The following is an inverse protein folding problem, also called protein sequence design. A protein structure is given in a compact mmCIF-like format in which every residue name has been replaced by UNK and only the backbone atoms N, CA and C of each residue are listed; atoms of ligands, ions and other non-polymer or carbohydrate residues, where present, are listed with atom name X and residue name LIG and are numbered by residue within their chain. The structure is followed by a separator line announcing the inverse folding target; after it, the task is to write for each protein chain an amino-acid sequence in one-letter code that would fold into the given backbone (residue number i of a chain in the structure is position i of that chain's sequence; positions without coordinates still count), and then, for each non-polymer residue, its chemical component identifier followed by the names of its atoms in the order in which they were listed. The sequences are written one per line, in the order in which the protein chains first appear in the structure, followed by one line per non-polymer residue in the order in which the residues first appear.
data_IF_741443069257
#
_entry.id   IF_741443069257
#
_cell.length_a   1.000
_cell.length_b   1.000
_cell.length_c   1.000
_cell.angle_alpha   90.00
_cell.angle_beta   90.00
_cell.angle_gamma   90.00
#
_symmetry.space_group_name_H-M   'P 1'
#
loop_
_entity.id
_entity.type
_entity.pdbx_description
1 polymer ?
#
# COMPACT_ATOMS: atom_id res chain seq x y z
N UNK A 1 68.42 -28.73 -29.12
CA UNK A 1 67.42 -28.98 -28.68
C UNK A 1 66.68 -28.71 -27.40
N UNK A 2 66.27 -27.48 -27.10
CA UNK A 2 65.48 -26.90 -25.78
C UNK A 2 64.39 -28.38 -25.75
N UNK A 3 64.28 -28.77 -24.42
CA UNK A 3 63.48 -29.44 -23.98
C UNK A 3 62.21 -28.19 -23.90
N UNK A 4 61.34 -28.41 -24.48
CA UNK A 4 59.83 -28.10 -24.64
C UNK A 4 59.13 -28.25 -23.18
N UNK A 5 59.29 -27.39 -22.21
CA UNK A 5 58.47 -27.72 -21.13
C UNK A 5 57.28 -27.50 -21.02
N UNK A 6 56.83 -28.34 -21.60
CA UNK A 6 55.06 -28.58 -21.33
C UNK A 6 54.29 -27.49 -20.26
N UNK A 7 53.74 -26.59 -20.85
CA UNK A 7 53.12 -25.33 -19.24
C UNK A 7 51.97 -26.35 -18.98
N UNK A 8 51.52 -26.73 -17.97
CA UNK A 8 50.93 -27.49 -17.69
C UNK A 8 49.90 -26.24 -16.85
N UNK A 9 48.69 -25.57 -17.41
CA UNK A 9 47.73 -24.82 -17.20
C UNK A 9 47.38 -25.20 -16.07
N UNK A 10 47.22 -26.03 -14.93
CA UNK A 10 46.44 -26.03 -13.77
C UNK A 10 45.18 -24.83 -13.46
N UNK A 11 44.24 -25.53 -14.38
CA UNK A 11 42.90 -24.66 -14.37
C UNK A 11 42.36 -25.12 -12.19
N UNK A 12 43.10 -24.15 -11.56
CA UNK A 12 42.58 -24.06 -10.32
C UNK A 12 41.22 -23.87 -10.35
N UNK A 13 39.75 -24.22 -10.14
CA UNK A 13 38.99 -23.96 -9.79
C UNK A 13 38.99 -22.50 -8.92
N UNK A 14 37.68 -22.28 -9.34
CA UNK A 14 37.62 -20.50 -8.71
C UNK A 14 36.79 -20.59 -7.35
N UNK A 15 36.89 -20.32 -6.58
CA UNK A 15 36.14 -20.38 -4.90
C UNK A 15 35.42 -19.19 -5.12
N UNK A 16 34.48 -18.79 -3.66
CA UNK A 16 33.63 -18.01 -3.66
C UNK A 16 34.98 -16.90 -3.17
N UNK A 17 35.64 -16.96 -2.35
CA UNK A 17 36.47 -16.15 -2.10
C UNK A 17 37.71 -15.66 -2.72
N UNK A 18 37.53 -16.25 -4.27
CA UNK A 18 38.91 -16.09 -4.88
C UNK A 18 37.98 -14.76 -5.47
N UNK A 19 36.86 -14.48 -5.57
CA UNK A 19 36.12 -13.35 -6.38
C UNK A 19 36.31 -11.83 -5.40
N UNK A 20 36.59 -10.87 -6.35
CA UNK A 20 36.28 -9.45 -5.74
C UNK A 20 35.09 -9.23 -5.05
N UNK A 21 35.35 -8.79 -3.57
CA UNK A 21 34.46 -8.19 -3.15
C UNK A 21 32.70 -7.51 -3.75
N UNK A 22 33.17 -6.84 -4.68
CA UNK A 22 32.22 -5.98 -5.56
C UNK A 22 31.60 -7.25 -6.51
N UNK A 23 32.15 -7.84 -7.10
CA UNK A 23 31.13 -9.27 -7.66
C UNK A 23 30.72 -10.01 -6.63
N UNK A 24 31.07 -10.39 -5.57
CA UNK A 24 30.51 -10.82 -4.23
C UNK A 24 29.16 -10.13 -4.10
N UNK A 25 29.40 -9.02 -3.80
CA UNK A 25 28.25 -8.28 -3.42
C UNK A 25 27.01 -8.20 -4.61
N UNK A 26 27.87 -7.89 -6.24
CA UNK A 26 26.33 -8.22 -7.48
C UNK A 26 25.76 -9.66 -7.20
N UNK A 27 26.76 -10.56 -6.89
CA UNK A 27 25.69 -11.29 -7.09
C UNK A 27 24.77 -12.01 -5.54
N UNK A 28 25.31 -11.39 -4.52
CA UNK A 28 23.86 -11.45 -3.51
C UNK A 28 23.03 -10.29 -3.61
N UNK A 29 22.96 -8.96 -4.45
CA UNK A 29 22.52 -8.48 -5.08
C UNK A 29 21.01 -8.62 -5.94
N UNK A 30 21.50 -10.13 -6.67
CA UNK A 30 20.70 -10.92 -7.23
C UNK A 30 19.80 -11.91 -6.32
N UNK A 31 20.21 -12.25 -5.13
CA UNK A 31 19.83 -13.26 -4.38
C UNK A 31 18.66 -12.58 -3.55
N UNK A 32 17.55 -13.85 -4.09
CA UNK A 32 16.13 -13.70 -3.39
C UNK A 32 16.76 -13.39 -1.81
N UNK A 33 15.20 -13.25 -0.41
CA UNK A 33 15.38 -13.52 0.84
C UNK A 33 15.94 -13.97 1.04
N UNK A 34 15.24 -15.40 0.80
CA UNK A 34 15.46 -16.58 1.46
C UNK A 34 17.32 -17.18 1.30
N UNK A 35 17.64 -17.06 -0.40
CA UNK A 35 18.82 -17.06 -0.38
C UNK A 35 19.90 -16.11 0.41
N UNK A 36 19.61 -15.23 0.96
CA UNK A 36 20.34 -14.00 1.66
C UNK A 36 20.44 -14.62 3.45
N UNK A 37 19.00 -15.31 3.61
CA UNK A 37 18.86 -15.70 5.04
C UNK A 37 20.27 -16.63 5.24
N UNK A 38 19.95 -17.55 4.17
CA UNK A 38 20.68 -18.68 4.08
C UNK A 38 22.28 -18.21 4.07
N UNK A 39 22.69 -17.30 3.73
CA UNK A 39 24.40 -16.83 3.45
C UNK A 39 24.39 -15.85 4.91
N UNK A 40 23.11 -15.73 5.54
CA UNK A 40 24.02 -14.74 6.76
C UNK A 40 24.08 -15.86 7.50
N UNK A 41 23.79 -16.74 7.68
CA UNK A 41 23.93 -18.55 8.52
C UNK A 41 25.27 -18.86 8.04
N UNK A 42 25.99 -18.64 7.05
CA UNK A 42 26.71 -19.59 6.91
C UNK A 42 28.25 -19.35 7.22
N UNK A 43 28.48 -17.73 7.36
CA UNK A 43 29.55 -17.06 7.69
C UNK A 43 29.60 -15.37 8.34
N UNK A 44 30.15 -15.14 9.25
CA UNK A 44 30.31 -13.55 9.20
C UNK A 44 30.70 -12.62 7.71
N UNK A 45 31.14 -12.65 7.10
CA UNK A 45 31.63 -12.71 5.61
C UNK A 45 30.30 -12.36 5.05
N UNK A 46 29.78 -13.62 4.95
CA UNK A 46 28.53 -13.63 3.56
C UNK A 46 27.24 -12.82 4.87
N UNK A 47 27.13 -12.77 5.54
CA UNK A 47 26.17 -11.93 6.94
C UNK A 47 26.82 -10.50 6.25
N UNK A 48 27.55 -9.97 6.42
CA UNK A 48 27.73 -8.75 6.44
C UNK A 48 27.43 -8.13 4.55
N UNK A 49 28.49 -9.18 3.67
CA UNK A 49 27.71 -9.15 2.37
C UNK A 49 26.18 -9.16 2.33
N UNK A 50 25.28 -10.00 2.44
CA UNK A 50 24.11 -9.83 2.44
C UNK A 50 23.20 -8.71 3.20
N UNK A 51 23.60 -8.31 4.14
CA UNK A 51 23.38 -7.37 5.00
C UNK A 51 24.04 -5.89 4.70
N UNK A 52 24.77 -5.71 3.65
CA UNK A 52 25.48 -4.33 3.02
C UNK A 52 24.24 -4.08 1.13
N UNK A 53 24.13 -5.48 1.04
CA UNK A 53 23.69 -5.57 -0.25
C UNK A 53 22.14 -5.01 -0.59
N UNK A 54 21.82 -4.57 -1.34
CA UNK A 54 20.46 -3.85 -1.86
C UNK A 54 19.32 -4.61 -1.56
N UNK A 55 18.58 -4.83 -1.61
CA UNK A 55 17.22 -5.29 -1.46
C UNK A 55 16.37 -4.92 -2.06
N UNK A 56 15.41 -4.94 -3.28
CA UNK A 56 14.14 -4.83 -3.53
C UNK A 56 13.47 -5.91 -3.26
N UNK A 57 12.10 -5.47 -2.70
CA UNK A 57 11.50 -6.29 -2.87
C UNK A 57 9.88 -5.86 -3.22
N UNK A 58 9.37 -6.61 -4.54
CA UNK A 58 8.77 -5.85 -5.75
C UNK A 58 7.16 -6.13 -4.77
N UNK A 59 6.54 -6.66 -4.12
CA UNK A 59 5.66 -6.31 -3.24
C UNK A 59 5.70 -6.78 -1.36
N UNK A 60 5.18 -6.08 -1.01
CA UNK A 60 4.52 -7.05 0.74
C UNK A 60 3.28 -6.39 0.54
N UNK A 61 1.99 -7.33 1.89
CA UNK A 61 1.06 -7.34 1.98
C UNK A 61 0.70 -7.37 3.41
N UNK A 62 0.16 -6.33 4.65
CA UNK A 62 -0.30 -7.12 5.61
C UNK A 62 -2.20 -6.77 5.43
N UNK A 63 -2.11 -7.56 5.34
CA UNK A 63 -4.17 -7.48 5.91
C UNK A 63 -4.31 -8.45 6.88
N UNK A 64 -5.09 -7.66 7.54
CA UNK A 64 -6.17 -7.89 8.55
C UNK A 64 -6.78 -8.39 8.22
N UNK A 65 -7.61 -9.48 9.42
CA UNK A 65 -8.86 -10.50 8.80
C UNK A 65 -9.49 -10.70 10.27
N UNK A 66 -10.75 -11.15 10.15
CA UNK A 66 -11.45 -10.77 11.58
C UNK A 66 -10.88 -11.96 12.11
N UNK A 67 -11.43 -11.87 13.23
CA UNK A 67 -10.93 -12.66 14.52
C UNK A 67 -9.75 -12.14 14.70
N UNK A 68 -8.96 -11.10 14.85
CA UNK A 68 -7.14 -10.58 15.27
C UNK A 68 -6.34 -11.76 14.77
N UNK A 69 -7.12 -12.39 13.15
CA UNK A 69 -6.19 -12.90 12.20
C UNK A 69 -5.01 -11.74 11.35
N UNK A 70 -3.98 -11.92 11.88
CA UNK A 70 -2.72 -11.02 10.48
C UNK A 70 -2.11 -11.78 9.59
N UNK A 71 -2.20 -11.26 8.33
CA UNK A 71 -1.35 -11.95 7.28
C UNK A 71 -0.72 -11.05 6.91
N UNK A 72 0.67 -11.53 6.85
CA UNK A 72 1.57 -10.75 5.90
C UNK A 72 2.25 -11.85 4.55
N UNK A 73 2.45 -11.14 3.97
CA UNK A 73 2.41 -11.51 2.14
C UNK A 73 3.72 -11.21 1.80
N UNK A 74 4.93 -11.52 1.26
CA UNK A 74 5.98 -11.48 0.27
C UNK A 74 5.87 -11.72 -0.98
N UNK A 75 6.04 -10.91 -2.05
CA UNK A 75 6.31 -11.79 -3.34
C UNK A 75 7.95 -10.74 -3.76
N UNK A 76 8.64 -12.06 -3.87
CA UNK A 76 10.09 -11.67 -4.07
C UNK A 76 10.49 -11.70 -5.66
N UNK A 77 10.04 -12.16 -6.58
CA UNK A 77 10.16 -12.75 -8.21
C UNK A 77 8.77 -12.97 -8.81
N UNK A 78 8.52 -11.97 -10.08
CA UNK A 78 7.77 -12.37 -11.07
C UNK A 78 7.37 -13.86 -11.53
N UNK A 79 6.52 -14.72 -10.80
CA UNK A 79 6.65 -16.10 -11.03
C UNK A 79 7.18 -17.29 -9.77
N UNK A 80 7.54 -16.34 -8.80
CA UNK A 80 7.78 -16.98 -7.39
C UNK A 80 6.45 -17.29 -6.59
N UNK A 81 6.41 -18.40 -5.62
CA UNK A 81 5.31 -18.65 -4.83
C UNK A 81 5.42 -17.30 -4.20
N UNK A 82 3.97 -16.93 -3.38
CA UNK A 82 4.06 -15.61 -2.56
C UNK A 82 3.98 -16.48 -1.26
N UNK A 83 5.46 -15.87 -0.51
CA UNK A 83 5.23 -16.18 0.65
C UNK A 83 4.59 -15.56 2.02
N UNK A 84 3.69 -16.94 2.36
CA UNK A 84 2.58 -15.99 2.79
C UNK A 84 2.56 -16.77 4.21
N UNK A 85 2.51 -15.90 5.38
CA UNK A 85 2.44 -16.42 7.31
C UNK A 85 1.04 -15.87 7.56
N UNK A 86 0.61 -16.44 7.78
CA UNK A 86 -0.92 -16.24 8.76
C UNK A 86 -0.01 -16.07 10.53
N UNK A 87 -0.74 -15.14 11.23
CA UNK A 87 -0.57 -14.77 12.42
C UNK A 87 -1.94 -14.85 13.28
N UNK A 88 -2.07 -15.79 14.15
CA UNK A 88 -3.82 -15.91 14.73
C UNK A 88 -2.89 -16.04 16.64
N UNK A 89 -3.96 -15.62 17.08
CA UNK A 89 -4.03 -15.72 18.72
C UNK A 89 -4.20 -17.37 18.66
N UNK A 90 -3.79 -17.76 20.01
CA UNK A 90 -3.48 -18.90 20.72
C UNK A 90 -4.42 -18.66 22.39
N UNK A 91 -4.74 -19.63 23.04
CA UNK A 91 -5.31 -19.13 24.28
C UNK A 91 -4.01 -18.43 25.58
N UNK A 92 -4.01 -17.94 26.17
CA UNK A 92 -2.89 -17.40 26.80
C UNK A 92 -2.70 -16.15 26.51
N UNK A 93 -2.49 -15.42 25.21
CA UNK A 93 -1.88 -14.67 24.60
C UNK A 93 -0.82 -14.89 24.09
N UNK A 94 -0.44 -16.49 23.58
CA UNK A 94 -0.03 -16.93 22.04
C UNK A 94 -0.52 -16.37 21.07
N UNK A 95 1.14 -16.53 20.15
CA UNK A 95 0.72 -16.06 19.11
C UNK A 95 1.18 -17.55 18.36
N UNK A 96 0.57 -18.20 16.69
CA UNK A 96 0.79 -18.97 15.84
C UNK A 96 1.09 -18.49 14.65
N UNK A 97 2.27 -18.60 14.16
CA UNK A 97 2.38 -18.43 13.01
C UNK A 97 2.72 -19.60 12.02
N UNK A 98 1.45 -19.64 11.26
CA UNK A 98 1.48 -20.90 10.01
C UNK A 98 1.78 -20.58 8.68
N UNK A 99 2.62 -20.93 8.27
CA UNK A 99 3.42 -21.08 6.72
C UNK A 99 2.74 -22.47 5.83
N UNK A 100 2.18 -21.94 4.74
CA UNK A 100 1.85 -23.33 3.80
C UNK A 100 2.75 -24.21 3.49
N UNK A 101 2.61 -26.16 4.05
CA UNK A 101 3.84 -26.63 4.34
C UNK A 101 5.03 -26.59 5.06
N UNK A 102 5.01 -25.79 5.98
CA UNK A 102 5.78 -25.92 7.19
C UNK A 102 4.89 -26.38 8.75
N UNK A 103 5.65 -26.47 9.46
CA UNK A 103 5.54 -26.97 10.99
C UNK A 103 4.94 -25.74 11.51
N UNK A 104 4.19 -25.35 12.12
CA UNK A 104 3.61 -24.28 12.98
C UNK A 104 4.44 -23.54 13.74
N UNK A 105 5.01 -22.44 14.08
CA UNK A 105 5.53 -21.69 15.40
C UNK A 105 5.18 -21.25 15.89
N UNK A 106 4.97 -21.21 17.76
CA UNK A 106 4.31 -21.09 18.56
C UNK A 106 5.71 -19.78 19.39
N UNK A 107 4.83 -18.49 19.45
CA UNK A 107 5.22 -17.51 20.05
C UNK A 107 4.86 -16.94 21.21
N UNK A 108 5.29 -17.11 22.38
CA UNK A 108 5.01 -16.27 23.67
C UNK A 108 4.25 -14.89 24.06
N UNK A 109 3.91 -14.91 24.40
CA UNK A 109 3.47 -12.78 25.12
C UNK A 109 3.80 -12.02 23.93
N UNK A 110 3.34 -12.66 22.71
CA UNK A 110 3.44 -11.28 21.74
C UNK A 110 1.61 -11.58 20.80
N UNK A 111 0.94 -10.28 21.10
CA UNK A 111 0.10 -10.78 20.13
C UNK A 111 0.28 -11.00 18.44
N UNK A 112 -0.52 -10.92 17.60
CA UNK A 112 -0.62 -10.79 16.36
C UNK A 112 -0.47 -9.94 15.54
N UNK A 113 -0.42 -9.36 15.91
CA UNK A 113 -0.02 -7.54 15.59
C UNK A 113 1.51 -7.33 15.83
N UNK A 114 1.70 -7.62 17.04
CA UNK A 114 3.19 -7.07 17.38
C UNK A 114 3.95 -8.21 16.65
N UNK A 115 3.91 -9.75 16.50
CA UNK A 115 4.72 -10.82 16.30
C UNK A 115 4.46 -10.43 14.43
N UNK A 116 3.53 -9.71 13.53
CA UNK A 116 3.48 -9.48 12.23
C UNK A 116 4.50 -8.02 12.34
N UNK A 117 4.93 -7.40 13.05
CA UNK A 117 5.63 -6.22 12.92
C UNK A 117 6.63 -6.34 13.27
N UNK A 118 7.20 -7.01 13.88
CA UNK A 118 8.62 -7.57 14.45
C UNK A 118 8.99 -8.57 12.75
N UNK A 119 8.24 -9.07 12.42
CA UNK A 119 8.75 -9.75 10.74
C UNK A 119 9.09 -8.63 10.39
N UNK A 120 7.88 -7.77 10.06
CA UNK A 120 7.74 -6.93 9.40
C UNK A 120 9.27 -5.57 9.21
N UNK A 121 9.55 -5.51 10.48
CA UNK A 121 10.68 -4.91 10.38
C UNK A 121 11.90 -5.50 10.33
N UNK A 122 12.25 -6.61 10.83
CA UNK A 122 13.31 -7.60 10.51
C UNK A 122 13.18 -7.54 8.85
N UNK A 123 12.33 -7.47 8.31
CA UNK A 123 12.47 -7.90 6.86
C UNK A 123 12.54 -6.44 6.03
N UNK A 124 11.76 -5.19 6.14
CA UNK A 124 11.28 -4.13 5.45
C UNK A 124 12.21 -3.24 6.15
N UNK A 125 12.26 -3.27 7.28
CA UNK A 125 12.77 -1.79 7.91
C UNK A 125 14.18 -1.48 7.84
N UNK A 126 14.70 -2.25 7.16
CA UNK A 126 16.34 -2.12 7.39
C UNK A 126 16.75 -0.86 6.10
N UNK A 127 18.59 -0.04 6.55
CA UNK A 127 18.64 0.69 5.37
C UNK A 127 18.92 0.75 3.96
N UNK A 128 18.97 -0.99 3.81
CA UNK A 128 19.54 -1.25 2.21
C UNK A 128 18.20 -1.94 1.55
N UNK A 129 17.10 -2.01 1.84
CA UNK A 129 15.64 -2.31 1.83
C UNK A 129 14.75 -1.39 0.90
N UNK A 130 14.47 -1.49 0.17
CA UNK A 130 13.44 -0.92 -0.52
C UNK A 130 11.74 -1.83 -1.25
N UNK A 131 10.84 -1.21 -0.95
CA UNK A 131 9.87 -1.97 -1.07
C UNK A 131 8.76 -1.20 -2.65
N UNK A 132 8.71 -2.32 -3.55
CA UNK A 132 8.18 -1.40 -4.82
C UNK A 132 6.00 -1.24 -4.23
N UNK A 133 5.95 -2.09 -3.35
CA UNK A 133 4.42 -1.88 -3.47
C UNK A 133 4.12 -2.54 -2.30
N UNK A 134 3.86 -1.49 -0.85
CA UNK A 134 3.27 -2.33 -0.16
C UNK A 134 1.61 -1.52 0.05
N UNK A 135 1.37 -3.08 0.08
CA UNK A 135 -0.31 -3.17 -0.06
C UNK A 135 -0.83 -3.61 1.45
N UNK A 136 -1.49 -2.50 2.25
CA UNK A 136 -2.42 -2.45 3.38
C UNK A 136 -3.88 -2.82 3.19
N UNK A 137 -3.74 -3.68 4.32
CA UNK A 137 -5.73 -3.87 4.41
C UNK A 137 -5.77 -4.29 5.71
N UNK A 138 -6.47 -2.74 6.36
CA UNK A 138 -6.76 -3.06 8.03
C UNK A 138 -8.05 -2.71 8.17
N UNK A 139 -8.17 -3.29 9.11
CA UNK A 139 -9.63 -3.35 10.09
C UNK A 139 -10.15 -3.48 11.73
N UNK A 140 -11.16 -2.84 11.86
CA UNK A 140 -11.33 -2.14 13.49
C UNK A 140 -10.76 -3.34 14.62
N UNK A 141 -10.21 -4.99 14.22
CA UNK A 141 -10.39 -5.78 14.86
C UNK A 141 -9.17 -6.51 15.29
N UNK A 142 -7.95 -5.28 14.91
CA UNK A 142 -6.41 -5.60 15.59
C UNK A 142 -6.06 -4.09 16.33
N UNK A 143 -5.38 -4.29 17.92
CA UNK A 143 -4.94 -3.70 18.68
C UNK A 143 -3.73 -2.72 18.37
N UNK A 144 -3.88 -2.60 17.05
CA UNK A 144 -2.55 -1.24 16.82
C UNK A 144 -3.01 0.13 17.34
N UNK A 145 -3.79 0.11 18.12
CA UNK A 145 -4.26 1.10 18.63
C UNK A 145 -3.50 1.47 19.97
N UNK A 146 -3.33 0.59 20.41
CA UNK A 146 -2.85 0.19 22.02
C UNK A 146 -1.60 0.86 22.02
N UNK A 147 -0.90 0.86 20.72
CA UNK A 147 0.72 1.04 20.57
C UNK A 147 1.07 2.37 20.11
N UNK A 148 1.04 3.30 20.98
CA UNK A 148 1.11 4.70 20.06
C UNK A 148 3.13 4.69 19.60
N UNK A 149 3.49 3.54 19.80
CA UNK A 149 5.70 3.42 19.82
C UNK A 149 5.38 2.44 18.68
N UNK A 150 4.63 2.06 17.72
CA UNK A 150 4.85 0.83 16.41
C UNK A 150 6.03 0.84 15.55
N UNK A 151 6.71 2.20 16.07
CA UNK A 151 8.04 2.76 15.09
C UNK A 151 8.64 3.49 15.89
N UNK A 152 9.67 2.82 16.16
CA UNK A 152 11.46 3.95 17.27
C UNK A 152 11.50 5.10 15.77
N UNK A 153 11.69 6.06 16.49
CA UNK A 153 12.46 7.17 15.38
C UNK A 153 13.27 6.86 14.36
N UNK A 154 14.15 5.98 14.47
CA UNK A 154 15.38 5.50 13.57
C UNK A 154 14.63 4.47 12.88
N UNK A 155 13.38 4.08 13.04
CA UNK A 155 13.02 2.75 12.08
C UNK A 155 12.11 3.66 11.00
N UNK A 156 12.70 3.85 9.65
CA UNK A 156 12.49 4.33 8.79
C UNK A 156 12.69 3.46 7.35
N UNK A 157 11.08 3.46 6.60
CA UNK A 157 10.28 2.71 6.02
C UNK A 157 10.55 2.95 3.99
N UNK A 158 11.38 2.54 3.81
CA UNK A 158 11.39 2.89 1.92
C UNK A 158 10.85 2.36 1.16
N UNK A 159 9.96 2.66 0.92
CA UNK A 159 8.53 2.50 -0.04
C UNK A 159 8.69 3.54 -1.35
N UNK A 160 7.95 2.99 -2.32
CA UNK A 160 7.63 3.54 -3.88
C UNK A 160 6.25 4.00 -3.88
N UNK A 161 5.03 2.92 -2.97
CA UNK A 161 3.88 3.09 -3.37
C UNK A 161 3.05 2.12 -2.50
N UNK A 162 2.13 2.77 -1.66
CA UNK A 162 1.09 2.47 -1.07
C UNK A 162 -0.29 2.15 -1.86
N UNK A 163 -0.94 1.13 -1.74
CA UNK A 163 -2.40 0.90 -1.28
C UNK A 163 -2.60 0.25 0.09
N UNK A 164 -3.77 1.19 0.14
CA UNK A 164 -4.15 1.02 1.91
C UNK A 164 -5.55 0.70 1.50
N UNK A 165 -6.40 -0.30 1.91
CA UNK A 165 -7.87 -0.69 1.74
C UNK A 165 -8.34 -0.44 3.67
N UNK A 166 -8.78 0.31 3.44
CA UNK A 166 -9.05 0.87 5.21
C UNK A 166 -10.62 0.53 5.49
N UNK A 167 -10.62 -0.21 6.56
CA UNK A 167 -11.89 -0.68 6.82
C UNK A 167 -12.13 -0.69 8.30
N UNK A 168 -12.10 0.52 8.90
CA UNK A 168 -12.09 0.79 10.24
C UNK A 168 -10.81 2.08 10.26
N UNK A 169 -10.48 2.00 11.50
CA UNK A 169 -9.63 3.30 12.09
C UNK A 169 -8.29 2.87 12.65
N UNK A 170 -8.13 1.50 12.02
CA UNK A 170 -6.74 1.46 12.43
C UNK A 170 -5.35 2.20 12.09
N UNK A 171 -4.76 2.45 12.93
CA UNK A 171 -3.87 3.29 13.13
C UNK A 171 -2.52 3.18 12.27
N UNK A 172 -2.18 1.39 11.98
CA UNK A 172 -1.51 1.14 11.30
C UNK A 172 -1.14 1.65 9.82
N UNK A 173 -1.92 2.09 9.12
CA UNK A 173 -1.42 2.83 7.96
C UNK A 173 -1.24 4.30 7.87
N UNK A 174 -1.41 4.60 8.70
CA UNK A 174 -1.00 6.11 8.98
C UNK A 174 0.16 6.36 9.85
N UNK A 175 0.39 5.31 10.85
CA UNK A 175 1.89 5.07 11.33
C UNK A 175 3.19 4.59 10.24
N UNK A 176 2.65 3.87 9.51
CA UNK A 176 3.42 3.52 8.10
C UNK A 176 3.59 4.78 7.44
N UNK A 177 2.99 5.40 6.85
CA UNK A 177 3.15 6.95 6.15
C UNK A 177 3.78 7.61 6.82
N UNK A 178 3.69 8.13 8.27
CA UNK A 178 5.10 8.94 8.95
C UNK A 178 5.98 8.34 8.94
N UNK A 179 6.36 7.13 8.86
CA UNK A 179 8.01 6.50 8.85
C UNK A 179 8.57 6.50 7.63
N UNK A 180 7.49 6.60 6.63
CA UNK A 180 7.83 6.53 5.20
C UNK A 180 9.07 7.37 4.80
N UNK A 181 9.84 7.59 4.20
CA UNK A 181 10.86 8.20 3.50
C UNK A 181 10.18 9.04 1.95
N UNK A 182 10.24 10.60 2.42
CA UNK A 182 9.36 11.13 1.71
C UNK A 182 9.98 11.32 -0.11
N UNK A 183 11.31 10.81 -0.30
CA UNK A 183 11.92 11.24 -1.17
C UNK A 183 11.65 9.40 -2.16
N UNK A 184 11.65 9.08 -1.67
CA UNK A 184 11.18 7.64 -2.54
C UNK A 184 9.91 7.16 -2.82
N UNK A 185 8.85 7.97 -1.89
CA UNK A 185 7.14 7.46 -1.95
C UNK A 185 6.92 8.55 -3.38
N UNK A 186 5.76 7.64 -4.29
CA UNK A 186 5.92 8.26 -5.51
C UNK A 186 4.12 8.20 -5.80
N UNK A 187 3.54 6.91 -5.11
CA UNK A 187 2.30 6.81 -5.33
C UNK A 187 1.34 6.15 -3.66
N UNK A 188 0.47 7.21 -3.34
CA UNK A 188 -0.03 6.65 -2.30
C UNK A 188 -1.92 6.92 -2.97
N UNK A 189 -2.51 5.31 -2.82
CA UNK A 189 -3.85 5.54 -2.63
C UNK A 189 -4.76 4.42 -1.21
N UNK A 190 -5.78 5.46 -0.52
CA UNK A 190 -6.16 5.30 0.32
C UNK A 190 -7.74 4.76 -0.49
N UNK A 191 -8.09 3.66 -0.13
CA UNK A 191 -9.52 3.16 -0.56
C UNK A 191 -10.59 2.88 0.74
N UNK A 192 -11.30 3.53 1.07
CA UNK A 192 -12.61 3.56 2.42
C UNK A 192 -13.33 2.56 2.03
N UNK A 193 -13.84 1.82 2.76
CA UNK A 193 -15.29 1.21 2.78
C UNK A 193 -16.61 1.48 4.08
N UNK A 194 -15.88 2.69 4.73
CA UNK A 194 -16.32 2.81 6.23
C UNK A 194 -16.51 4.41 6.06
N UNK A 195 -17.78 4.90 6.39
CA UNK A 195 -18.18 6.54 6.86
C UNK A 195 -17.18 7.62 7.41
N UNK A 196 -15.88 7.00 7.76
CA UNK A 196 -15.00 7.82 8.39
C UNK A 196 -14.08 8.81 8.30
N UNK A 197 -13.67 9.76 8.57
CA UNK A 197 -12.89 10.83 8.20
C UNK A 197 -11.33 9.86 7.99
N UNK A 198 -11.00 10.51 6.61
CA UNK A 198 -8.98 9.89 6.93
C UNK A 198 -8.48 11.34 7.35
N UNK A 199 -8.18 11.31 8.85
CA UNK A 199 -7.02 12.04 9.05
C UNK A 199 -5.28 12.08 8.65
N UNK A 200 -5.38 12.40 7.35
CA UNK A 200 -4.27 12.45 6.25
C UNK A 200 -2.88 13.60 6.55
N UNK A 201 -3.62 14.63 6.67
CA UNK A 201 -3.13 16.45 6.43
C UNK A 201 -2.78 16.39 7.53
N UNK A 202 -3.39 16.02 8.66
CA UNK A 202 -3.16 16.36 10.36
C UNK A 202 -2.20 15.50 10.89
N UNK A 203 -2.46 14.25 10.53
CA UNK A 203 -1.35 13.26 11.47
C UNK A 203 0.55 13.35 10.56
N UNK A 204 0.03 13.40 9.27
CA UNK A 204 0.80 13.44 7.84
C UNK A 204 1.32 14.75 7.19
N UNK A 205 2.49 14.79 7.32
CA UNK A 205 2.77 16.06 7.04
C UNK A 205 3.07 15.46 4.80
N UNK A 206 1.72 16.01 4.27
CA UNK A 206 1.64 15.12 2.78
C UNK A 206 2.34 15.83 2.09
N UNK A 207 2.80 17.30 2.40
CA UNK A 207 4.16 18.35 1.75
C UNK A 207 5.21 17.76 1.78
N UNK A 208 5.80 17.07 3.04
CA UNK A 208 7.39 16.71 2.74
C UNK A 208 7.37 15.44 1.56
N UNK A 209 6.41 14.91 0.67
CA UNK A 209 6.90 13.96 -0.72
C UNK A 209 6.47 14.67 -1.85
N UNK A 210 7.70 15.28 -2.01
CA UNK A 210 7.78 16.72 -2.90
C UNK A 210 8.24 15.96 -4.30
N UNK A 211 8.51 14.21 -3.96
CA UNK A 211 8.20 13.43 -5.32
C UNK A 211 7.28 12.60 -5.46
N UNK A 212 6.07 12.59 -5.17
CA UNK A 212 4.54 12.53 -4.90
C UNK A 212 3.77 12.33 -6.34
N UNK A 213 4.14 11.22 -7.20
CA UNK A 213 3.70 11.43 -8.12
C UNK A 213 1.73 11.13 -8.14
N UNK A 214 1.17 10.27 -7.65
CA UNK A 214 -0.02 10.50 -7.68
C UNK A 214 -0.70 10.62 -5.90
N UNK A 215 -1.70 10.73 -5.40
CA UNK A 215 -2.66 11.10 -4.25
C UNK A 215 -3.71 10.44 -5.02
N UNK A 216 -4.42 9.42 -4.26
CA UNK A 216 -5.77 9.18 -4.46
C UNK A 216 -6.58 8.82 -3.58
N UNK A 217 -7.72 9.25 -2.40
CA UNK A 217 -7.93 9.10 -1.59
C UNK A 217 -9.20 8.85 -1.77
N UNK A 218 -10.01 7.64 -1.88
CA UNK A 218 -11.42 7.42 -2.06
C UNK A 218 -12.58 7.54 -0.31
N UNK A 219 -12.77 8.30 -0.22
CA UNK A 219 -12.86 8.79 1.23
C UNK A 219 -13.09 9.95 1.79
N UNK A 220 -13.29 10.57 2.84
CA UNK A 220 -13.66 11.90 3.56
C UNK A 220 -12.25 12.35 3.92
N UNK A 221 -11.88 13.25 3.53
CA UNK A 221 -10.16 13.85 3.87
C UNK A 221 -10.30 15.39 5.20
N UNK A 222 -9.04 15.29 6.10
CA UNK A 222 -8.95 16.49 6.40
C UNK A 222 -8.65 17.45 6.00
N UNK A 223 -8.12 17.58 4.91
CA UNK A 223 -7.91 18.31 4.16
C UNK A 223 -8.17 19.87 3.60
N UNK A 224 -7.71 20.64 4.05
CA UNK A 224 -8.19 22.37 3.70
C UNK A 224 -7.51 22.71 2.31
N UNK A 225 -8.02 23.72 1.75
CA UNK A 225 -7.85 24.26 0.41
C UNK A 225 -6.41 24.41 0.32
N UNK A 226 -5.57 25.15 1.22
CA UNK A 226 -4.18 25.41 1.03
C UNK A 226 -3.62 24.12 0.88
N UNK A 227 -3.80 22.72 1.35
CA UNK A 227 -3.34 21.86 1.32
C UNK A 227 -3.11 21.12 -0.05
N UNK A 228 -4.51 21.37 -0.12
CA UNK A 228 -4.22 20.69 -1.63
C UNK A 228 -3.63 21.94 -2.68
N UNK A 229 -3.70 22.96 -2.48
CA UNK A 229 -3.01 24.41 -3.44
C UNK A 229 -1.11 23.72 -3.15
N UNK A 230 -0.87 23.26 -2.25
CA UNK A 230 0.29 22.67 -1.97
C UNK A 230 0.88 21.16 -2.65
N UNK A 231 0.12 20.74 -3.24
CA UNK A 231 0.49 19.45 -3.91
C UNK A 231 1.38 19.66 -4.64
N UNK A 232 2.00 19.10 -5.29
CA UNK A 232 2.69 19.01 -6.60
C UNK A 232 2.40 17.90 -7.46
N UNK A 233 1.35 16.60 -6.62
CA UNK A 233 1.35 15.63 -7.52
C UNK A 233 0.26 15.52 -9.07
N UNK A 234 1.08 15.19 -10.50
CA UNK A 234 0.44 15.00 -10.95
C UNK A 234 -1.27 14.64 -11.28
N UNK A 235 -1.24 13.51 -10.41
CA UNK A 235 -2.80 12.95 -10.59
C UNK A 235 -3.09 12.95 -8.94
N UNK A 236 -4.10 13.60 -8.53
CA UNK A 236 -4.77 14.08 -7.41
C UNK A 236 -6.55 13.30 -7.34
N UNK A 237 -6.66 12.73 -6.41
CA UNK A 237 -8.31 12.11 -6.23
C UNK A 237 -8.51 12.67 -4.97
N UNK A 238 -9.40 13.64 -4.52
CA UNK A 238 -9.61 13.70 -3.05
C UNK A 238 -11.29 14.01 -3.12
N UNK A 239 -11.88 13.78 -1.70
CA UNK A 239 -13.08 13.74 -1.32
C UNK A 239 -13.51 14.50 0.04
N UNK A 240 -13.52 15.93 -0.35
CA UNK A 240 -13.97 16.51 1.60
C UNK A 240 -14.97 17.27 0.94
N UNK A 241 -16.09 17.56 2.46
CA UNK A 241 -17.09 18.60 2.77
C UNK A 241 -16.74 20.08 2.86
N UNK A 242 -15.36 20.26 3.48
CA UNK A 242 -14.57 21.16 3.93
C UNK A 242 -13.47 22.28 2.48
N UNK A 243 -13.62 21.41 1.30
CA UNK A 243 -13.10 22.26 0.15
C UNK A 243 -14.50 23.50 -0.38
N UNK A 244 -13.27 24.29 -0.45
CA UNK A 244 -14.06 25.43 -1.27
C UNK A 244 -14.24 25.25 -2.90
N UNK A 245 -15.61 26.44 -2.88
CA UNK A 245 -15.72 26.89 -4.35
C UNK A 245 -14.60 28.07 -4.96
N UNK A 246 -13.70 28.37 -4.73
CA UNK A 246 -12.13 29.38 -4.82
C UNK A 246 -11.45 28.42 -4.69
N UNK A 247 -11.35 26.97 -4.21
CA UNK A 247 -10.29 25.97 -4.30
C UNK A 247 -10.32 25.38 -6.00
N UNK A 248 -11.16 25.08 -6.40
CA UNK A 248 -11.63 24.97 -7.89
C UNK A 248 -11.14 25.95 -8.84
N UNK A 249 -11.44 26.96 -8.46
CA UNK A 249 -10.89 28.25 -9.31
C UNK A 249 -9.64 28.14 -9.08
N UNK A 250 -8.73 28.19 -7.84
CA UNK A 250 -7.60 28.39 -8.01
C UNK A 250 -6.72 27.25 -8.51
N UNK A 251 -7.10 25.73 -8.44
CA UNK A 251 -6.67 24.65 -9.04
C UNK A 251 -6.42 25.09 -10.79
N UNK A 252 -8.20 25.58 -11.38
CA UNK A 252 -7.98 26.12 -12.77
C UNK A 252 -7.36 26.70 -13.22
N UNK A 253 -6.54 28.16 -12.47
CA UNK A 253 -5.71 28.68 -12.53
C UNK A 253 -4.61 28.20 -12.49
N UNK A 254 -3.59 27.36 -11.29
CA UNK A 254 -2.66 26.68 -11.08
C UNK A 254 -2.29 25.96 -12.48
N UNK A 255 -3.42 24.96 -12.81
CA UNK A 255 -3.39 23.82 -14.02
C UNK A 255 -2.90 24.83 -14.68
N UNK A 256 -4.00 25.73 -15.48
CA UNK A 256 -3.44 26.29 -17.16
C UNK A 256 -2.53 26.64 -16.98
N UNK A 257 -1.70 27.40 -15.76
CA UNK A 257 -0.11 28.30 -16.04
C UNK A 257 0.69 27.01 -15.50
N UNK A 258 0.76 26.11 -15.53
CA UNK A 258 2.01 25.05 -14.71
C UNK A 258 2.02 23.75 -15.98
N UNK A 259 0.79 24.30 -16.94
CA UNK A 259 0.33 23.08 -18.20
C UNK A 259 0.95 21.27 -17.97
N UNK A 260 0.29 21.03 -16.90
CA UNK A 260 0.63 19.43 -16.00
C UNK A 260 -0.63 18.60 -16.66
N UNK A 261 -0.03 17.75 -17.34
CA UNK A 261 -1.04 16.53 -18.26
C UNK A 261 -1.99 15.39 -17.56
N UNK A 262 -2.14 15.85 -16.28
CA UNK A 262 -2.57 14.54 -15.84
C UNK A 262 -3.87 15.17 -14.64
N UNK A 263 -4.55 14.25 -14.40
CA UNK A 263 -6.24 14.11 -13.86
C UNK A 263 -5.75 14.16 -12.53
N UNK A 264 -7.26 15.36 -12.20
CA UNK A 264 -7.32 15.87 -11.30
C UNK A 264 -8.92 15.33 -10.82
N UNK A 265 -8.91 14.93 -9.82
CA UNK A 265 -10.31 14.71 -8.98
C UNK A 265 -10.97 15.56 -7.52
N UNK A 266 -11.68 16.48 -7.70
CA UNK A 266 -12.66 16.73 -6.00
C UNK A 266 -14.09 16.41 -6.23
N UNK A 267 -13.89 15.31 -5.58
CA UNK A 267 -15.67 15.54 -4.77
C UNK A 267 -15.89 16.35 -3.27
N UNK A 268 -16.71 17.20 -3.19
CA UNK A 268 -17.61 18.16 -2.26
C UNK A 268 -18.84 17.53 -2.43
N UNK A 269 -18.89 17.23 -0.73
CA UNK A 269 -20.40 17.66 -0.41
C UNK A 269 -20.59 19.31 0.18
N UNK A 270 -21.26 20.23 -0.27
CA UNK A 270 -21.69 21.66 0.14
C UNK A 270 -21.18 22.73 -0.47
N UNK A 271 -22.28 23.74 -0.48
CA UNK A 271 -22.21 25.11 -1.33
C UNK A 271 -21.29 25.81 -2.09
N UNK A 272 -21.66 25.83 -3.76
CA UNK A 272 -20.60 26.34 -4.84
C UNK A 272 -21.49 27.49 -5.18
N UNK A 273 -21.88 27.95 -4.43
CA UNK A 273 -22.18 29.60 -5.01
C UNK A 273 -21.17 30.46 -5.51
N UNK A 274 -20.57 29.84 -5.23
CA UNK A 274 -19.09 30.96 -5.77
C UNK A 274 -18.51 30.15 -6.39
N UNK A 275 -18.63 29.35 -6.80
CA UNK A 275 -17.95 28.32 -8.70
C UNK A 275 -18.06 29.41 -9.56
N UNK A 276 -17.00 29.65 -10.69
CA UNK A 276 -16.84 30.43 -11.26
C UNK A 276 -17.15 29.56 -12.74
N UNK A 277 -17.81 29.72 -13.39
CA UNK A 277 -18.03 28.90 -14.73
C UNK A 277 -17.15 29.77 -16.27
N UNK A 278 -16.56 30.69 -15.32
CA UNK A 278 -16.19 31.73 -16.43
C UNK A 278 -14.77 31.06 -16.99
N UNK A 279 -15.23 31.24 -18.50
CA UNK A 279 -14.21 30.33 -19.34
C UNK A 279 -14.92 28.97 -20.20
N UNK A 280 -15.38 28.13 -19.28
CA UNK A 280 -15.98 27.18 -19.77
C UNK A 280 -17.33 26.88 -20.95
N UNK A 281 -17.40 26.18 -21.25
CA UNK A 281 -18.55 26.59 -22.30
C UNK A 281 -19.46 25.06 -21.86
N UNK A 282 -20.89 25.53 -21.76
CA UNK A 282 -21.61 24.32 -21.44
C UNK A 282 -21.48 23.26 -22.32
N UNK A 283 -21.56 22.07 -22.12
CA UNK A 283 -21.54 20.05 -22.54
C UNK A 283 -23.35 20.34 -22.30
N UNK A 284 -23.78 20.33 -23.43
CA UNK A 284 -25.19 19.53 -23.96
C UNK A 284 -25.81 18.89 -22.64
N UNK A 285 -26.16 18.63 -21.32
CA UNK A 285 -27.02 17.27 -20.67
C UNK A 285 -27.87 16.77 -21.50
N UNK A 286 -28.28 15.74 -20.90
CA UNK A 286 -29.14 15.08 -21.82
C UNK A 286 -30.45 15.82 -20.71
N UNK A 287 -31.72 16.18 -21.34
CA UNK A 287 -32.89 17.02 -21.03
C UNK A 287 -33.24 16.07 -19.68
N UNK A 288 -33.32 16.50 -18.31
CA UNK A 288 -33.84 15.94 -17.28
C UNK A 288 -32.72 15.32 -16.32
N UNK A 289 -31.85 15.57 -16.77
CA UNK A 289 -30.28 14.78 -15.47
C UNK A 289 -30.12 16.68 -14.79
N UNK A 290 -29.94 16.03 -13.37
CA UNK A 290 -29.76 16.91 -12.18
C UNK A 290 -28.25 17.43 -12.55
N UNK A 291 -27.46 17.06 -13.46
CA UNK A 291 -25.90 17.57 -13.48
C UNK A 291 -25.75 18.70 -14.99
N UNK A 292 -25.16 19.64 -14.26
CA UNK A 292 -24.61 20.28 -15.35
C UNK A 292 -23.07 20.17 -15.45
N UNK A 293 -23.01 20.04 -17.07
CA UNK A 293 -21.28 19.72 -17.02
C UNK A 293 -20.84 20.93 -17.92
N UNK A 294 -19.37 21.38 -18.45
CA UNK A 294 -18.59 22.21 -18.53
C UNK A 294 -17.37 21.79 -18.74
N UNK A 295 -16.56 22.29 -20.58
CA UNK A 295 -15.11 22.07 -20.78
C UNK A 295 -14.67 23.53 -20.96
N UNK A 296 -13.90 23.34 -20.29
CA UNK A 296 -12.81 24.38 -20.82
C UNK A 296 -11.51 23.68 -22.12
N UNK A 297 -11.19 23.86 -23.13
CA UNK A 297 -10.33 23.63 -23.43
C UNK A 297 -8.89 24.60 -23.40
N UNK A 298 -7.76 23.89 -23.02
CA UNK A 298 -6.58 24.26 -22.82
C UNK A 298 -5.53 24.26 -24.17
N UNK A 299 -4.60 25.17 -24.31
CA UNK A 299 -3.41 25.59 -25.66
C UNK A 299 -3.11 24.24 -25.94
N UNK A 300 -3.05 23.54 -25.37
CA UNK A 300 -2.06 21.99 -25.41
C UNK A 300 -2.63 20.91 -25.77
N UNK A 301 -4.37 21.32 -26.30
CA UNK A 301 -5.10 19.86 -26.43
C UNK A 301 -5.53 19.24 -25.83
N UNK A 302 -5.38 19.49 -24.26
CA UNK A 302 -5.90 18.99 -23.31
C UNK A 302 -7.35 20.06 -22.81
N UNK A 303 -8.41 19.13 -22.38
CA UNK A 303 -9.49 19.78 -21.96
C UNK A 303 -9.84 19.80 -20.29
N UNK A 304 -10.33 20.46 -19.75
CA UNK A 304 -10.80 20.47 -18.59
C UNK A 304 -12.25 20.51 -18.10
N UNK A 305 -12.69 19.11 -17.88
CA UNK A 305 -14.48 19.00 -17.82
C UNK A 305 -14.78 19.21 -16.21
N UNK A 306 -15.72 20.30 -16.18
CA UNK A 306 -16.62 20.93 -14.99
C UNK A 306 -17.96 20.11 -14.88
N UNK A 307 -17.66 18.88 -13.87
CA UNK A 307 -19.48 18.86 -13.59
C UNK A 307 -19.88 19.31 -12.60
N UNK A 308 -21.59 19.26 -12.24
CA UNK A 308 -21.90 20.20 -11.29
C UNK A 308 -23.26 19.34 -10.85
N UNK A 309 -23.17 18.39 -9.71
CA UNK A 309 -24.52 17.71 -9.31
C UNK A 309 -25.01 19.28 -8.46
N UNK A 310 -26.12 18.27 -7.80
CA UNK A 310 -26.89 19.06 -6.45
C UNK A 310 -25.62 19.26 -4.77
N UNK A 311 -24.92 18.00 -5.10
CA UNK A 311 -24.40 17.92 -3.76
C UNK A 311 -23.06 18.39 -3.81
N UNK A 312 -22.04 17.71 -5.11
CA UNK A 312 -20.82 17.54 -5.56
C UNK A 312 -20.36 18.13 -6.98
N UNK A 313 -19.04 18.69 -7.02
CA UNK A 313 -18.46 19.01 -7.95
C UNK A 313 -17.40 18.41 -7.99
N UNK A 314 -17.00 17.77 -9.62
CA UNK A 314 -16.11 17.08 -10.06
C UNK A 314 -15.41 18.03 -11.09
N UNK A 315 -13.83 17.88 -10.87
CA UNK A 315 -13.21 18.58 -11.92
C UNK A 315 -12.33 17.83 -12.30
N UNK A 316 -11.86 17.85 -13.98
CA UNK A 316 -11.33 16.43 -14.12
C UNK A 316 -10.44 17.15 -16.05
N UNK A 317 -8.93 16.79 -15.55
CA UNK A 317 -8.43 17.01 -16.49
C UNK A 317 -7.58 15.92 -17.85
N UNK A 318 -8.26 15.81 -19.12
CA UNK A 318 -8.24 14.97 -19.86
C UNK A 318 -7.68 15.47 -21.12
N UNK A 319 -7.31 14.46 -22.15
CA UNK A 319 -6.44 14.90 -23.20
C UNK A 319 -7.29 13.97 -24.47
N UNK A 320 -8.09 13.11 -24.22
CA UNK A 320 -9.33 12.89 -25.08
C UNK A 320 -10.70 12.50 -24.41
N UNK A 321 -11.66 12.61 -24.96
CA UNK A 321 -13.09 12.67 -24.45
C UNK A 321 -13.25 10.83 -23.82
N UNK A 322 -14.38 10.95 -22.65
CA UNK A 322 -14.37 9.96 -21.97
C UNK A 322 -14.94 8.34 -22.69
N UNK A 323 -14.17 7.34 -22.21
CA UNK A 323 -14.88 6.03 -22.55
C UNK A 323 -15.86 5.73 -21.39
N UNK A 324 -16.88 5.41 -21.13
CA UNK A 324 -17.87 5.35 -20.12
C UNK A 324 -17.49 3.98 -19.17
N UNK A 325 -16.09 3.46 -19.15
CA UNK A 325 -16.60 1.55 -18.62
C UNK A 325 -15.68 1.53 -17.64
N UNK A 326 -15.07 2.19 -16.58
CA UNK A 326 -14.85 2.13 -15.33
C UNK A 326 -15.81 2.25 -14.63
N UNK A 327 -15.62 0.79 -13.66
CA UNK A 327 -17.02 1.14 -12.33
C UNK A 327 -16.83 2.06 -11.33
N UNK A 328 -15.45 3.01 -11.53
CA UNK A 328 -15.23 4.04 -10.78
C UNK A 328 -15.83 4.98 -11.08
N UNK A 329 -15.47 5.35 -12.17
CA UNK A 329 -16.82 6.53 -13.72
C UNK A 329 -18.07 6.15 -13.01
N UNK A 330 -18.70 5.36 -13.27
CA UNK A 330 -20.52 4.91 -12.62
C UNK A 330 -20.20 5.01 -11.43
N UNK A 331 -19.48 4.98 -10.33
CA UNK A 331 -19.33 5.76 -8.78
C UNK A 331 -19.31 6.86 -8.42
N UNK A 332 -18.60 7.61 -9.53
CA UNK A 332 -18.32 9.12 -9.59
C UNK A 332 -19.82 9.81 -10.28
N UNK A 333 -20.46 9.10 -11.34
CA UNK A 333 -21.50 10.00 -11.72
C UNK A 333 -22.69 9.53 -10.92
N UNK A 334 -22.78 8.15 -9.98
CA UNK A 334 -24.24 8.07 -9.12
C UNK A 334 -23.72 9.01 -8.15
N UNK A 335 -22.38 9.56 -7.32
CA UNK A 335 -22.31 10.67 -6.60
C UNK A 335 -21.86 12.09 -7.04
N UNK A 336 -22.08 12.56 -8.53
CA UNK A 336 -23.01 13.55 -8.78
C UNK A 336 -24.84 13.66 -9.04
N UNK A 337 -24.83 12.52 -9.23
CA UNK A 337 -26.63 12.17 -9.81
C UNK A 337 -27.15 12.22 -8.40
N UNK A 338 -26.80 12.04 -6.77
CA UNK A 338 -27.66 11.28 -6.36
C UNK A 338 -28.12 12.74 -5.11
N UNK A 339 -29.02 12.73 -4.80
CA UNK A 339 -29.98 13.71 -3.81
C UNK A 339 -29.71 13.49 -2.55
N UNK A 340 -29.16 12.33 -1.93
CA UNK A 340 -29.05 11.62 -0.83
C UNK A 340 -27.06 11.72 -0.30
N UNK A 341 -27.00 11.70 0.80
CA UNK A 341 -25.75 11.83 1.17
C UNK A 341 -24.95 10.33 0.55
N UNK A 342 -24.47 10.68 -0.27
CA UNK A 342 -23.03 9.52 -0.89
C UNK A 342 -22.21 8.98 -0.08
N UNK A 343 -23.15 8.25 0.71
CA UNK A 343 -22.14 7.22 1.58
C UNK A 343 -21.55 6.11 0.36
N UNK A 344 -20.43 6.10 0.35
CA UNK A 344 -19.89 5.06 -0.99
C UNK A 344 -19.70 3.63 -0.05
N UNK A 345 -20.87 3.00 -0.20
CA UNK A 345 -20.81 1.41 -0.11
C UNK A 345 -20.86 0.55 -1.82
N UNK A 346 -19.93 0.31 -1.98
CA UNK A 346 -19.45 -0.65 -3.40
C UNK A 346 -20.45 -1.43 -3.39
N UNK A 347 -21.10 -1.93 -2.59
CA UNK A 347 -22.00 -3.33 -2.46
C UNK A 347 -23.75 -2.85 -2.45
N UNK A 348 -23.50 -1.58 -2.38
CA UNK A 348 -25.22 -1.04 -2.62
C UNK A 348 -25.56 -1.51 -3.54
N UNK A 349 -25.99 -2.88 -4.11
CA UNK A 349 -27.22 -3.23 -5.46
C UNK A 349 -28.41 -2.54 -5.06
N UNK A 350 -29.01 -1.56 -5.50
CA UNK A 350 -30.45 -1.27 -4.98
C UNK A 350 -31.47 -2.84 -4.78
N UNK A 351 -31.84 -2.42 -3.77
CA UNK A 351 -32.87 -3.24 -2.96
C UNK A 351 -33.76 -3.43 -4.20
N UNK A 352 -33.83 -4.05 -4.75
CA UNK A 352 -35.22 -4.94 -5.02
C UNK A 352 -35.63 -5.06 -4.68
N UNK A 353 -37.08 -4.17 -3.62
CA UNK A 353 -38.28 -4.84 -3.02
C UNK A 353 -39.05 -6.26 -3.07
N UNK A 354 -37.73 -7.48 -2.49
CA UNK A 354 -38.18 -8.71 -2.31
C UNK A 354 -38.48 -9.09 -1.49
N UNK A 355 -39.54 -9.02 -1.01
CA UNK A 355 -40.41 -9.74 0.18
C UNK A 355 -40.33 -10.92 0.09
N UNK A 356 -39.56 -11.50 0.94
CA UNK A 356 -39.12 -13.01 1.68
C UNK A 356 -39.52 -12.83 3.38
N UNK A 357 -40.14 -13.01 3.95
CA UNK A 357 -40.74 -13.59 5.31
C UNK A 357 -40.18 -15.05 4.86
N UNK A 358 -39.54 -15.60 5.97
CA UNK A 358 -39.54 -17.14 6.38
C UNK A 358 -38.08 -17.10 5.67
N UNK A 359 -37.18 -17.54 6.96
CA UNK A 359 -36.77 -18.88 7.39
C UNK A 359 -36.01 -18.98 7.88
N UNK A 360 -36.37 -18.70 9.38
CA UNK A 360 -36.16 -19.52 10.79
C UNK A 360 -36.12 -20.97 10.92
N UNK A 361 -34.72 -21.36 11.55
CA UNK A 361 -34.70 -22.86 11.68
C UNK A 361 -33.84 -23.72 10.53
N UNK A 362 -32.43 -24.58 11.25
CA UNK A 362 -32.32 -25.34 11.25
C UNK A 362 -30.78 -25.86 12.07
N UNK A 363 -30.12 -25.42 12.82
CA UNK A 363 -29.67 -26.74 14.05
C UNK A 363 -28.47 -27.59 12.99
N UNK A 364 -27.48 -27.94 13.71
CA UNK A 364 -26.63 -28.41 14.15
C UNK A 364 -26.07 -29.62 12.93
N UNK A 365 -25.23 -30.02 12.38
CA UNK A 365 -24.14 -31.08 12.15
C UNK A 365 -22.76 -30.68 12.37
N UNK A 366 -22.20 -31.27 13.12
CA UNK A 366 -21.32 -32.14 12.63
C UNK A 366 -21.24 -33.14 11.79
N UNK A 367 -19.97 -33.19 10.91
CA UNK A 367 -19.25 -34.41 10.58
C UNK A 367 -17.99 -34.47 10.07
N UNK A 368 -16.82 -34.63 11.19
CA UNK A 368 -15.70 -35.17 10.04
C UNK A 368 -15.71 -35.86 8.82
N UNK A 369 -14.23 -35.25 7.90
CA UNK A 369 -13.80 -35.76 7.07
C UNK A 369 -12.15 -35.95 7.25
N UNK A 370 -11.73 -36.79 7.98
CA UNK A 370 -10.18 -37.00 7.25
C UNK A 370 -10.72 -37.78 6.18
N UNK A 371 -9.21 -37.16 5.52
CA UNK A 371 -8.16 -38.17 4.19
C UNK A 371 -7.30 -37.64 4.16
N UNK A 372 -5.75 -37.65 4.57
CA UNK A 372 -4.22 -39.01 3.85
C UNK A 372 -4.83 -38.60 2.34
N UNK A 373 -3.58 -37.32 1.52
CA UNK A 373 -3.12 -38.43 0.14
C UNK A 373 -1.48 -37.88 0.63
N UNK A 374 -0.63 -38.74 0.87
CA UNK A 374 0.70 -38.67 1.27
C UNK A 374 0.99 -37.65 -0.43
N UNK A 375 1.89 -36.87 -0.94
CA UNK A 375 3.06 -36.93 -1.70
C UNK A 375 3.97 -36.25 -1.31
N UNK A 376 5.26 -36.62 -1.19
CA UNK A 376 6.79 -36.33 -0.37
C UNK A 376 7.08 -35.27 -1.65
N UNK A 377 7.20 -33.88 -0.83
CA UNK A 377 8.07 -32.65 -1.53
C UNK A 377 9.46 -32.11 -0.16
N UNK A 378 10.20 -32.10 -1.06
CA UNK A 378 11.42 -31.87 -0.45
C UNK A 378 11.41 -30.82 0.56
N UNK A 379 11.38 -30.42 2.15
CA UNK A 379 11.23 -29.53 3.11
C UNK A 379 12.26 -28.49 2.37
N UNK A 380 12.19 -26.85 2.47
CA UNK A 380 12.64 -25.42 2.68
C UNK A 380 12.41 -25.34 4.35
N UNK A 381 13.64 -26.17 5.48
CA UNK A 381 13.04 -25.46 6.61
C UNK A 381 13.57 -24.35 7.02
N UNK A 382 12.81 -23.58 7.40
CA UNK A 382 12.98 -22.25 8.37
C UNK A 382 13.43 -22.80 9.50
N UNK A 383 14.75 -22.57 10.19
CA UNK A 383 15.42 -23.35 11.25
C UNK A 383 15.02 -22.23 12.34
N UNK A 384 14.89 -22.85 13.74
CA UNK A 384 14.53 -21.96 14.83
C UNK A 384 15.80 -20.77 15.06
N UNK A 385 17.26 -21.18 14.34
CA UNK A 385 18.23 -20.17 14.64
C UNK A 385 17.92 -18.77 13.57
N UNK A 386 16.92 -18.78 13.40
CA UNK A 386 15.97 -17.87 12.99
C UNK A 386 15.64 -16.69 13.83
N UNK A 387 14.80 -17.47 14.91
CA UNK A 387 14.32 -16.55 15.97
C UNK A 387 15.06 -16.82 17.37
N UNK A 388 16.55 -16.75 17.58
CA UNK A 388 16.99 -17.04 18.71
C UNK A 388 17.78 -15.82 18.68
N UNK A 389 17.95 -14.85 19.63
CA UNK A 389 19.19 -13.77 20.10
C UNK A 389 20.34 -13.46 19.18
N UNK A 390 19.04 -12.10 19.08
CA UNK A 390 20.51 -10.81 19.10
C UNK A 390 20.53 -10.55 20.11
N UNK A 391 21.72 -10.40 20.58
CA UNK A 391 22.25 -9.23 22.24
C UNK A 391 22.95 -8.22 21.27
N UNK A 392 21.33 -7.04 21.87
CA UNK A 392 22.19 -5.99 21.41
C UNK A 392 23.37 -5.25 22.53
N UNK A 393 24.28 -6.11 22.64
CA UNK A 393 26.11 -5.35 23.10
C UNK A 393 25.73 -3.67 22.69
N UNK A 394 25.24 -2.97 23.32
CA UNK A 394 25.69 -1.09 22.99
C UNK A 394 27.67 -1.27 23.26
N UNK A 395 28.61 -1.22 22.00
CA UNK A 395 28.99 -0.27 22.54
C UNK A 395 28.79 1.02 21.83
N UNK A 396 28.92 1.62 23.11
CA UNK A 396 29.55 2.95 23.08
C UNK A 396 30.65 2.78 23.71
N UNK A 397 31.67 3.40 22.97
CA UNK A 397 32.86 3.36 22.81
C UNK A 397 32.78 5.34 22.22
N UNK A 398 33.23 5.85 23.31
CA UNK A 398 34.35 6.69 23.37
C UNK A 398 34.64 7.92 22.14
N UNK A 399 34.04 8.85 21.84
CA UNK A 399 35.46 10.48 21.92
C UNK A 399 34.33 11.50 21.95
#
# INVERSE_FOLDING_TARGET
MLPMSEIEIESRATEWSDLPIELQSMIVELCDYSTRCRLRATSFSLKHLADTAKLFIPSVKIREKRNEVVQLTFTFSSGAEEYVLNYYSLEWGQTCIKQRGKQDVIVDEKDPGEATLDLFKRCCVQKNVTIGHLFLETCDETSWFENDNLFSLSEIIQVQKILWHRDGDSGLGCTILQRCRPELLKDIKVQEYCNFEVILFEVINVKAFKNLESLQIFGQIDAVDEDVLALNASKIHLESHIFSGKLVNELVKKWARENKKESFCLLKGGNFDELTTTGFEPIPSLEGEPISAYRMPLPDNSVIYLKRGPKAVSLEIKNQPVSDDSPMDRQRERCLRTTADCCCDPNFAPYEDGDDSEYDNYSDRDSDYENEYGYGWRRYELDESDFDEYDFSNDEEDY
#
